data_IF_923549819184
#
_entry.id   IF_923549819184
#
_cell.length_a   1.000
_cell.length_b   1.000
_cell.length_c   1.000
_cell.angle_alpha   90.00
_cell.angle_beta   90.00
_cell.angle_gamma   90.00
#
_symmetry.space_group_name_H-M   'P 1'
#
loop_
_entity.id
_entity.type
_entity.pdbx_description
1 polymer ?
#
# COMPACT_ATOMS: atom_id res chain seq x y z
N UNK A 1 23.12 -10.65 -7.95
CA UNK A 1 22.26 -10.28 -7.08
C UNK A 1 21.83 -9.36 -6.01
N UNK A 2 20.78 -8.18 -6.96
CA UNK A 2 20.83 -6.87 -6.09
C UNK A 2 19.58 -7.77 -4.79
N UNK A 3 20.19 -7.40 -4.00
CA UNK A 3 19.88 -7.95 -2.43
C UNK A 3 18.27 -7.00 -2.43
N UNK A 4 17.33 -7.87 -2.04
CA UNK A 4 15.84 -7.60 -1.99
C UNK A 4 15.65 -6.90 -0.96
N UNK A 5 16.46 -6.84 -0.16
CA UNK A 5 16.60 -5.98 1.17
C UNK A 5 16.20 -4.69 1.70
N UNK A 6 16.58 -3.83 0.34
CA UNK A 6 16.17 -2.59 0.53
C UNK A 6 14.60 -2.71 -0.21
N UNK A 7 13.54 -3.33 -0.35
CA UNK A 7 12.47 -2.94 -0.68
C UNK A 7 11.55 -3.27 0.47
N UNK A 8 11.87 -4.34 1.74
CA UNK A 8 11.28 -3.99 2.92
C UNK A 8 11.49 -2.85 3.45
N UNK A 9 12.16 -2.01 3.84
CA UNK A 9 12.35 -0.56 4.21
C UNK A 9 11.70 0.28 3.65
N UNK A 10 10.92 1.44 5.34
CA UNK A 10 10.47 2.23 5.05
C UNK A 10 10.87 3.04 3.88
N UNK A 11 10.72 3.67 2.79
CA UNK A 11 11.06 4.56 2.15
C UNK A 11 10.87 6.13 2.79
N UNK A 12 9.73 6.45 3.44
CA UNK A 12 8.83 7.41 3.84
C UNK A 12 7.99 7.08 5.19
N UNK A 13 7.65 7.66 5.85
CA UNK A 13 5.94 8.03 5.75
C UNK A 13 4.99 9.17 6.06
N UNK A 14 4.01 9.31 5.98
CA UNK A 14 2.93 9.74 5.65
C UNK A 14 1.75 10.09 7.12
N UNK A 15 0.79 10.92 6.76
CA UNK A 15 0.23 11.34 7.99
C UNK A 15 -0.99 10.32 7.75
N UNK A 16 -1.67 10.03 8.74
CA UNK A 16 -3.02 9.31 8.43
C UNK A 16 -4.23 10.09 7.48
N UNK A 17 -3.99 11.22 7.13
CA UNK A 17 -5.02 11.85 6.88
C UNK A 17 -4.08 11.89 5.20
N UNK A 18 -3.23 11.73 5.09
CA UNK A 18 -2.65 11.74 3.31
C UNK A 18 -2.62 10.51 2.95
N UNK A 19 -2.56 9.18 3.99
CA UNK A 19 -2.63 8.09 3.86
C UNK A 19 -4.26 8.12 3.11
N UNK A 20 -5.25 8.13 3.54
CA UNK A 20 -6.14 7.67 3.45
C UNK A 20 -7.35 8.21 2.28
N UNK A 21 -6.83 9.79 2.17
CA UNK A 21 -7.02 10.69 1.06
C UNK A 21 -6.34 9.98 -0.52
N UNK A 22 -5.25 9.28 -0.54
CA UNK A 22 -4.40 8.96 -1.25
C UNK A 22 -5.04 7.56 -2.21
N UNK A 23 -5.43 6.57 -0.29
CA UNK A 23 -6.25 5.08 -0.68
C UNK A 23 -7.55 5.37 -1.11
N UNK A 24 -8.18 6.22 -0.46
CA UNK A 24 -9.67 6.71 -1.68
C UNK A 24 -9.92 7.32 -2.62
N UNK A 25 -8.74 8.33 -3.06
CA UNK A 25 -8.80 8.63 -4.60
C UNK A 25 -8.22 6.89 -5.50
N UNK A 26 -7.64 6.23 -5.01
CA UNK A 26 -7.28 5.33 -5.97
C UNK A 26 -8.03 4.48 -5.65
N UNK A 27 -9.31 4.08 -4.84
CA UNK A 27 -10.27 3.00 -4.48
C UNK A 27 -11.18 3.76 -6.19
N UNK A 28 -11.36 5.35 -5.84
CA UNK A 28 -12.61 5.79 -6.57
C UNK A 28 -11.99 5.79 -8.10
N UNK A 29 -10.42 5.52 -8.29
CA UNK A 29 -10.13 5.24 -9.96
C UNK A 29 -10.12 3.90 -10.37
N UNK A 30 -9.92 2.85 -9.85
CA UNK A 30 -9.22 1.43 -9.90
C UNK A 30 -11.17 0.77 -9.80
N UNK A 31 -11.89 0.45 -10.25
CA UNK A 31 -12.99 -0.54 -10.13
C UNK A 31 -12.92 -1.59 -9.30
N UNK A 32 -11.74 -2.52 -9.63
CA UNK A 32 -11.75 -3.54 -8.59
C UNK A 32 -10.81 -3.06 -7.97
N UNK A 33 -10.40 -2.52 -7.28
CA UNK A 33 -9.44 -2.35 -5.87
C UNK A 33 -10.49 -2.04 -4.63
N UNK A 34 -11.84 -1.77 -4.85
CA UNK A 34 -12.97 -1.63 -3.39
C UNK A 34 -13.24 -2.98 -2.96
N UNK A 35 -13.25 -3.94 -4.11
CA UNK A 35 -13.70 -5.34 -3.98
C UNK A 35 -12.54 -6.22 -3.85
N UNK A 36 -11.49 -5.85 -4.24
CA UNK A 36 -10.50 -6.63 -3.67
C UNK A 36 -9.66 -5.88 -1.73
N UNK A 37 -10.25 -4.73 -1.46
CA UNK A 37 -9.74 -4.43 -0.07
C UNK A 37 -10.52 -5.31 0.88
N UNK A 38 -11.98 -5.29 0.09
CA UNK A 38 -12.98 -5.69 1.21
C UNK A 38 -12.74 -7.26 1.58
N UNK A 39 -11.96 -7.95 0.56
CA UNK A 39 -11.73 -9.59 0.64
C UNK A 39 -10.41 -9.70 1.48
N UNK A 40 -9.12 -8.83 0.63
CA UNK A 40 -7.56 -9.15 1.30
C UNK A 40 -7.55 -9.02 2.72
N UNK A 41 -8.24 -7.48 2.70
CA UNK A 41 -7.48 -6.83 4.02
C UNK A 41 -9.11 -6.76 4.86
N UNK A 42 -8.08 -6.33 6.16
CA UNK A 42 -9.32 -5.80 7.52
C UNK A 42 -8.19 -4.01 7.64
N UNK A 43 -9.86 -3.58 8.49
CA UNK A 43 -9.24 -1.80 8.80
C UNK A 43 -7.84 -1.84 9.58
N UNK A 44 -6.95 -0.82 9.13
CA UNK A 44 -5.85 -0.41 10.15
C UNK A 44 -6.63 -0.17 11.23
N UNK A 45 -5.75 0.18 12.24
CA UNK A 45 -5.67 0.72 13.66
C UNK A 45 -5.30 2.10 13.64
N UNK A 46 -5.60 2.75 14.77
CA UNK A 46 -5.32 4.54 15.04
C UNK A 46 -3.99 4.47 15.27
N UNK A 47 -3.66 5.14 13.84
CA UNK A 47 -2.14 5.67 14.11
C UNK A 47 -1.81 7.12 13.61
N UNK A 48 -1.08 7.70 13.80
CA UNK A 48 -0.82 9.31 13.20
C UNK A 48 -0.15 8.90 12.27
N UNK A 49 1.01 8.26 11.63
CA UNK A 49 1.77 8.05 10.99
C UNK A 49 2.04 6.82 10.22
N UNK A 50 2.02 6.72 8.77
CA UNK A 50 2.27 5.48 8.26
C UNK A 50 3.38 5.41 7.58
N UNK A 51 4.01 4.50 7.49
CA UNK A 51 5.10 3.66 6.10
C UNK A 51 4.74 4.00 4.98
N UNK A 52 5.53 4.26 4.14
CA UNK A 52 5.73 4.52 2.76
C UNK A 52 6.71 3.68 2.16
N UNK A 53 6.40 2.68 1.02
CA UNK A 53 7.53 1.85 0.71
C UNK A 53 7.43 2.55 -1.61
N UNK A 54 8.50 1.57 -1.85
CA UNK A 54 9.09 1.75 -3.07
C UNK A 54 8.30 0.63 -4.02
N UNK A 55 7.80 0.84 -4.72
CA UNK A 55 6.72 -0.20 -5.83
C UNK A 55 7.91 -0.74 -6.33
N UNK A 56 7.94 -2.21 -6.16
CA UNK A 56 9.05 -2.94 -6.64
C UNK A 56 8.85 -3.34 -7.97
N UNK A 57 7.92 -2.85 -8.68
CA UNK A 57 7.57 -3.43 -9.88
C UNK A 57 8.30 -2.19 -11.04
N UNK A 58 9.18 -3.49 -11.66
CA UNK A 58 10.18 -2.23 -12.56
C UNK A 58 9.31 -1.10 -13.34
N UNK A 59 10.06 -0.36 -13.36
CA UNK A 59 9.68 0.33 -14.89
C UNK A 59 8.02 1.56 -13.94
N UNK A 60 7.62 0.83 -12.39
CA UNK A 60 6.79 1.72 -11.64
C UNK A 60 7.54 3.28 -11.29
N UNK A 61 7.33 4.27 -11.29
CA UNK A 61 7.68 5.20 -10.42
C UNK A 61 6.71 5.41 -8.98
N UNK A 62 5.95 4.65 -8.66
CA UNK A 62 4.74 5.00 -7.21
C UNK A 62 5.22 4.81 -6.14
N UNK A 63 4.56 4.77 -4.79
CA UNK A 63 5.09 4.45 -3.66
C UNK A 63 3.96 3.47 -3.30
N UNK A 64 3.62 2.80 -2.07
CA UNK A 64 2.92 1.87 -1.58
C UNK A 64 2.60 2.46 -0.29
N UNK A 65 1.39 2.61 -0.51
CA UNK A 65 0.18 3.20 0.31
C UNK A 65 -0.51 2.25 1.54
N UNK A 66 -0.06 2.06 3.07
CA UNK A 66 -1.30 1.27 3.80
C UNK A 66 -2.63 1.15 3.41
N UNK A 67 -2.96 0.22 3.29
CA UNK A 67 -4.68 0.08 2.69
C UNK A 67 -5.35 -0.90 3.73
N UNK A 68 -4.78 -1.37 4.87
CA UNK A 68 -5.13 -2.64 5.50
C UNK A 68 -4.05 -3.08 6.17
N UNK A 69 -4.75 -4.67 7.37
CA UNK A 69 -3.68 -5.53 7.49
C UNK A 69 -4.20 -6.66 6.58
N UNK A 70 -3.53 -7.23 5.49
CA UNK A 70 -4.20 -8.57 5.23
C UNK A 70 -4.48 -9.61 5.92
N UNK A 71 -6.08 -10.04 5.33
CA UNK A 71 -6.99 -10.86 6.28
C UNK A 71 -6.08 -12.53 6.78
N UNK A 72 -5.40 -12.91 5.99
CA UNK A 72 -5.07 -14.04 6.14
C UNK A 72 -3.26 -14.15 6.41
N UNK A 73 -2.90 -12.92 6.57
CA UNK A 73 -1.66 -13.10 6.81
C UNK A 73 -0.91 -11.78 7.48
N UNK A 74 0.24 -11.63 8.64
CA UNK A 74 0.33 -10.83 9.70
C UNK A 74 1.06 -9.61 8.65
N UNK A 75 0.77 -9.04 7.78
CA UNK A 75 1.36 -8.31 7.27
C UNK A 75 0.59 -6.79 6.95
N UNK A 76 1.26 -6.13 6.81
CA UNK A 76 0.81 -4.35 6.24
C UNK A 76 -0.39 -4.65 4.44
N UNK A 77 -1.39 -4.82 4.45
CA UNK A 77 -1.51 -4.90 2.88
C UNK A 77 -1.64 -3.27 1.98
N UNK A 78 -0.68 -3.04 1.08
CA UNK A 78 -0.33 -2.21 0.46
C UNK A 78 -0.55 -1.60 -1.21
N UNK A 79 -1.07 -0.59 -1.68
CA UNK A 79 -1.47 -0.45 -2.66
C UNK A 79 -0.85 0.11 -2.97
N UNK A 80 -0.57 0.29 -4.45
CA UNK A 80 0.43 1.05 -5.47
C UNK A 80 -0.37 2.50 -5.71
N UNK A 81 0.26 3.26 -5.79
CA UNK A 81 -0.15 4.68 -6.48
C UNK A 81 0.18 4.92 -8.07
N UNK A 82 1.40 4.05 -7.95
CA UNK A 82 1.81 4.39 -9.56
C UNK A 82 0.53 3.76 -10.73
N UNK A 83 1.37 3.56 -11.88
CA UNK A 83 1.30 2.62 -13.50
C UNK A 83 0.80 1.45 -13.19
N UNK A 84 1.37 0.65 -12.34
CA UNK A 84 1.39 -0.44 -12.18
C UNK A 84 -0.01 -0.99 -11.47
N UNK A 85 -0.99 -0.03 -10.85
CA UNK A 85 -2.06 -0.35 -9.97
C UNK A 85 -2.30 -2.14 -8.94
N UNK A 86 -0.88 -2.43 -8.62
CA UNK A 86 -0.99 -3.32 -7.82
C UNK A 86 -1.23 -3.14 -6.55
N UNK A 87 -0.90 -4.29 -5.66
CA UNK A 87 -1.07 -4.59 -4.26
C UNK A 87 -0.14 -5.47 -3.60
N UNK A 88 0.48 -4.93 -2.74
CA UNK A 88 1.52 -5.80 -2.23
C UNK A 88 1.57 -6.02 -0.45
N UNK A 89 2.33 -6.79 0.20
CA UNK A 89 2.73 -7.56 1.46
C UNK A 89 3.67 -6.70 1.85
N UNK A 90 3.73 -6.12 3.14
CA UNK A 90 4.71 -5.19 3.88
C UNK A 90 4.65 -6.04 5.56
#
# INVERSE_FOLDING_TARGET
MSSNVGQNYPYTSESEAERSARVTALVAAREDLAGKLAVEATPLDANERWWVWKCPTKGCPGLLHAAGYAAERHAVYVVCDGTCGKTFLR
#
